data_IF_414819618566
#
_entry.id   IF_414819618566
#
_cell.length_a   1.000
_cell.length_b   1.000
_cell.length_c   1.000
_cell.angle_alpha   90.00
_cell.angle_beta   90.00
_cell.angle_gamma   90.00
#
_symmetry.space_group_name_H-M   'P 1'
#
loop_
_entity.id
_entity.type
_entity.pdbx_description
1 polymer ?
#
# COMPACT_ATOMS: atom_id res chain seq x y z
N UNK A 1 26.17 -1.40 25.14
CA UNK A 1 24.71 -0.88 24.53
C UNK A 1 25.52 -0.33 22.96
N UNK A 2 26.06 -0.66 22.57
CA UNK A 2 26.79 0.18 21.38
C UNK A 2 25.90 -0.68 19.99
N UNK A 3 24.87 0.70 19.76
CA UNK A 3 24.49 0.88 18.32
C UNK A 3 25.39 0.81 16.74
N UNK A 4 25.09 -0.52 15.99
CA UNK A 4 26.00 -0.54 15.21
C UNK A 4 25.76 0.98 14.05
N UNK A 5 27.14 1.31 14.27
CA UNK A 5 27.45 2.41 12.89
C UNK A 5 27.14 2.39 11.44
N UNK A 6 26.78 0.80 11.28
CA UNK A 6 27.23 0.00 10.08
C UNK A 6 25.68 0.40 9.58
N UNK A 7 24.43 0.59 10.54
CA UNK A 7 22.95 0.49 9.60
C UNK A 7 22.96 2.68 8.95
N UNK A 8 23.56 3.41 10.33
CA UNK A 8 23.27 4.58 9.50
C UNK A 8 24.18 4.81 8.34
N UNK A 9 25.36 4.56 7.86
CA UNK A 9 26.02 4.26 6.63
C UNK A 9 25.64 3.90 5.53
N UNK A 10 24.45 2.65 5.79
CA UNK A 10 23.63 2.19 4.78
C UNK A 10 22.67 3.42 4.44
N UNK A 11 21.68 3.87 5.27
CA UNK A 11 20.97 4.83 4.91
C UNK A 11 20.98 6.26 4.73
N UNK A 12 22.31 6.84 5.15
CA UNK A 12 23.73 7.95 3.97
C UNK A 12 23.81 7.13 2.79
N UNK A 13 23.84 6.42 2.58
CA UNK A 13 24.40 5.79 1.03
C UNK A 13 23.12 5.62 0.12
N UNK A 14 22.13 5.27 0.82
CA UNK A 14 20.95 5.18 -0.49
C UNK A 14 20.15 6.51 -0.27
N UNK A 15 20.26 7.57 0.19
CA UNK A 15 19.60 8.99 0.20
C UNK A 15 21.08 9.71 -0.71
N UNK A 16 21.90 9.51 -0.41
CA UNK A 16 22.90 10.02 -1.31
C UNK A 16 23.05 9.47 -2.98
N UNK A 17 22.82 8.59 -2.95
CA UNK A 17 22.56 7.91 -4.38
C UNK A 17 21.14 7.84 -4.91
N UNK A 18 20.00 8.47 -3.99
CA UNK A 18 18.75 9.20 -4.63
C UNK A 18 19.01 10.70 -5.12
N UNK A 19 20.27 11.12 -4.24
CA UNK A 19 20.70 12.63 -4.97
C UNK A 19 21.90 12.93 -6.40
N UNK A 20 22.36 11.70 -6.25
CA UNK A 20 23.42 11.71 -7.59
C UNK A 20 22.82 11.23 -8.74
N UNK A 21 21.34 10.70 -8.59
CA UNK A 21 21.03 9.61 -9.92
C UNK A 21 19.98 10.61 -10.63
N UNK A 22 19.65 11.92 -9.77
CA UNK A 22 19.05 13.05 -10.23
C UNK A 22 19.84 14.27 -11.14
N UNK A 23 21.34 14.14 -10.43
CA UNK A 23 22.43 15.25 -11.34
C UNK A 23 22.62 14.59 -12.44
N UNK A 24 22.71 13.31 -13.10
CA UNK A 24 23.23 12.72 -14.10
C UNK A 24 22.80 12.78 -15.65
N UNK A 25 21.68 12.86 -15.69
CA UNK A 25 20.41 13.28 -16.96
C UNK A 25 20.48 14.57 -17.45
N UNK A 26 21.62 15.33 -17.91
CA UNK A 26 21.12 16.08 -19.09
C UNK A 26 21.10 15.51 -20.62
N UNK A 27 20.17 15.31 -21.13
CA UNK A 27 19.60 15.04 -22.35
C UNK A 27 19.00 16.34 -22.86
N UNK A 28 19.39 16.12 -24.28
CA UNK A 28 18.69 17.60 -24.79
C UNK A 28 17.26 17.68 -24.85
N UNK A 29 17.36 19.35 -24.41
CA UNK A 29 16.20 20.26 -24.45
C UNK A 29 14.83 19.80 -25.83
N UNK A 30 14.20 19.21 -25.36
CA UNK A 30 13.00 19.15 -25.88
C UNK A 30 11.00 19.84 -24.95
N UNK A 31 10.89 20.89 -26.13
CA UNK A 31 9.89 21.75 -25.37
C UNK A 31 9.21 21.67 -24.03
N UNK A 32 9.32 22.17 -23.23
CA UNK A 32 8.88 22.02 -21.68
C UNK A 32 7.03 22.27 -22.17
N UNK A 33 7.01 20.96 -21.89
CA UNK A 33 5.68 20.50 -21.46
C UNK A 33 6.18 20.51 -19.14
N UNK A 34 5.22 20.96 -18.85
CA UNK A 34 5.64 20.82 -16.97
C UNK A 34 5.39 19.07 -16.30
N UNK A 35 6.67 19.19 -16.40
CA UNK A 35 6.80 17.49 -15.61
C UNK A 35 6.41 17.16 -14.43
N UNK A 36 6.19 18.49 -13.85
CA UNK A 36 5.21 18.32 -12.90
C UNK A 36 3.44 17.99 -12.90
N UNK A 37 2.72 18.30 -14.08
CA UNK A 37 1.42 18.09 -14.48
C UNK A 37 1.36 16.68 -14.73
N UNK A 38 2.23 16.08 -15.68
CA UNK A 38 2.27 14.92 -16.23
C UNK A 38 2.59 13.64 -14.92
N UNK A 39 2.96 13.93 -13.81
CA UNK A 39 3.22 12.82 -12.87
C UNK A 39 1.89 12.92 -11.94
N UNK A 40 1.04 14.40 -11.30
CA UNK A 40 -0.15 14.42 -11.19
C UNK A 40 -1.15 13.73 -11.81
N UNK A 41 -1.03 13.67 -13.22
CA UNK A 41 -2.15 12.94 -13.95
C UNK A 41 -1.91 10.96 -14.00
N UNK A 42 -0.79 10.28 -13.80
CA UNK A 42 -0.92 9.21 -13.44
C UNK A 42 -1.20 8.38 -12.04
N UNK A 43 -0.97 9.44 -10.89
CA UNK A 43 -1.81 8.57 -9.15
C UNK A 43 -2.87 8.91 -9.76
N UNK A 44 -3.44 9.85 -9.71
CA UNK A 44 -4.63 10.32 -10.06
C UNK A 44 -5.58 9.00 -10.97
N UNK A 45 -5.07 8.54 -11.50
CA UNK A 45 -5.75 7.50 -12.97
C UNK A 45 -6.50 6.54 -12.59
N UNK A 46 -5.46 5.57 -11.64
CA UNK A 46 -6.21 4.31 -10.99
C UNK A 46 -7.27 4.35 -10.01
N UNK A 47 -7.43 5.26 -9.01
CA UNK A 47 -8.58 5.67 -8.41
C UNK A 47 -9.42 6.41 -8.68
N UNK A 48 -9.93 6.86 -9.28
CA UNK A 48 -10.38 7.68 -10.79
C UNK A 48 -11.20 6.24 -11.53
N UNK A 49 -10.62 5.72 -12.41
CA UNK A 49 -11.05 4.66 -13.41
C UNK A 49 -11.25 3.64 -11.94
N UNK A 50 -11.22 3.40 -10.81
CA UNK A 50 -12.10 2.27 -10.12
C UNK A 50 -13.45 2.62 -9.18
N UNK A 51 -13.47 4.17 -9.76
CA UNK A 51 -14.59 5.18 -9.06
C UNK A 51 -14.61 4.32 -7.49
N UNK A 52 -13.07 4.68 -6.61
CA UNK A 52 -12.50 4.62 -5.06
C UNK A 52 -13.05 5.51 -4.42
N UNK A 53 -13.63 6.65 -4.82
CA UNK A 53 -13.86 8.06 -3.74
C UNK A 53 -14.90 7.37 -2.86
N UNK A 54 -15.79 7.00 -2.87
CA UNK A 54 -17.24 6.40 -1.38
C UNK A 54 -16.36 5.47 -1.00
N UNK A 55 -16.79 5.49 0.37
CA UNK A 55 -16.48 4.04 1.56
C UNK A 55 -16.76 3.00 0.89
N UNK A 56 -18.55 3.15 0.12
CA UNK A 56 -19.00 1.98 -0.04
C UNK A 56 -18.39 1.56 -1.83
N UNK A 57 -17.37 1.77 -2.30
CA UNK A 57 -17.09 1.45 -3.72
C UNK A 57 -15.50 0.80 -3.25
N UNK A 58 -15.14 1.72 -2.18
CA UNK A 58 -13.76 0.87 -1.59
C UNK A 58 -14.71 -0.82 -0.92
N UNK A 59 -15.39 -0.84 0.25
CA UNK A 59 -16.18 -1.98 0.33
C UNK A 59 -16.05 -3.55 -0.81
N UNK A 60 -16.99 -2.36 -1.71
CA UNK A 60 -17.00 -3.60 -2.42
C UNK A 60 -15.92 -3.70 -3.61
N UNK A 61 -15.28 -3.40 -3.68
CA UNK A 61 -14.05 -3.73 -5.02
C UNK A 61 -13.10 -4.61 -3.66
N UNK A 62 -13.02 -4.86 -2.11
CA UNK A 62 -12.60 -5.58 -1.08
C UNK A 62 -13.95 -7.12 -1.25
N UNK A 63 -14.70 -6.82 -1.97
CA UNK A 63 -15.83 -7.84 -2.26
C UNK A 63 -15.60 -8.52 -3.57
N UNK A 64 -15.23 -7.89 -4.62
CA UNK A 64 -15.74 -8.19 -5.51
C UNK A 64 -13.51 -9.01 -5.87
N UNK A 65 -12.99 -8.31 -5.12
CA UNK A 65 -11.37 -8.89 -4.64
C UNK A 65 -11.24 -10.22 -4.26
N UNK A 66 -12.05 -10.72 -3.19
CA UNK A 66 -12.31 -11.78 -2.64
C UNK A 66 -12.76 -12.72 -3.63
N UNK A 67 -14.03 -12.51 -4.28
CA UNK A 67 -14.65 -13.16 -5.08
C UNK A 67 -13.84 -13.41 -6.82
N UNK A 68 -12.80 -13.12 -6.57
CA UNK A 68 -11.56 -13.47 -8.09
C UNK A 68 -12.62 -12.32 -9.15
N UNK A 69 -13.24 -11.29 -8.75
CA UNK A 69 -13.95 -10.51 -9.73
C UNK A 69 -13.00 -9.19 -10.37
N UNK A 70 -11.95 -9.13 -9.75
CA UNK A 70 -11.28 -7.90 -9.94
C UNK A 70 -10.40 -8.05 -11.10
N UNK A 71 -9.44 -7.38 -11.55
CA UNK A 71 -8.09 -7.55 -12.86
C UNK A 71 -7.12 -7.65 -11.39
N UNK A 72 -6.25 -8.40 -11.72
CA UNK A 72 -4.78 -8.24 -10.94
C UNK A 72 -3.88 -7.41 -11.18
N UNK A 73 -4.34 -6.48 -12.39
CA UNK A 73 -3.13 -5.47 -12.57
C UNK A 73 -3.87 -3.92 -11.95
N UNK A 74 -5.19 -3.49 -11.90
CA UNK A 74 -5.81 -2.84 -11.12
C UNK A 74 -5.38 -3.40 -9.44
N UNK A 75 -5.44 -4.24 -8.76
CA UNK A 75 -5.33 -4.45 -7.43
C UNK A 75 -3.82 -4.47 -7.30
N UNK A 76 -2.94 -4.88 -7.92
CA UNK A 76 -1.71 -4.91 -7.81
C UNK A 76 -0.78 -3.46 -7.94
N UNK A 77 -1.38 -2.36 -8.47
CA UNK A 77 -1.40 -0.72 -8.66
C UNK A 77 -2.16 -0.23 -7.66
N UNK A 78 -3.20 -0.90 -7.29
CA UNK A 78 -4.04 -0.04 -5.73
C UNK A 78 -2.97 -0.53 -4.36
N UNK A 79 -2.55 -1.69 -4.27
CA UNK A 79 -1.97 -1.93 -3.20
C UNK A 79 -0.21 -1.42 -3.06
N UNK A 80 0.30 -0.70 -4.77
CA UNK A 80 1.19 -0.40 -4.66
C UNK A 80 0.95 1.84 -3.99
N UNK A 81 0.27 1.75 -5.04
CA UNK A 81 0.09 3.36 -4.20
C UNK A 81 -0.37 3.55 -2.64
N UNK A 82 -1.29 2.86 -2.20
CA UNK A 82 -1.55 2.43 -0.73
C UNK A 82 -0.21 2.40 0.07
N UNK A 83 0.02 1.48 -0.51
CA UNK A 83 2.03 1.62 0.85
C UNK A 83 2.81 2.91 0.39
N UNK A 84 2.87 3.60 -1.30
CA UNK A 84 3.61 4.35 -1.72
C UNK A 84 3.37 5.94 -0.57
N UNK A 85 1.59 5.91 -0.70
CA UNK A 85 1.08 6.83 0.04
C UNK A 85 1.34 6.84 1.89
N UNK A 86 1.47 6.11 1.87
CA UNK A 86 1.87 5.63 3.42
C UNK A 86 3.24 6.14 4.00
N UNK A 87 4.53 5.72 2.56
CA UNK A 87 5.55 6.03 3.37
C UNK A 87 5.55 7.56 2.63
N UNK A 88 5.07 8.29 1.49
CA UNK A 88 5.23 9.72 1.13
C UNK A 88 4.28 10.86 2.36
N UNK A 89 3.30 10.07 2.45
CA UNK A 89 2.47 11.23 3.39
C UNK A 89 2.19 10.72 4.80
N UNK A 90 2.29 11.65 5.86
CA UNK A 90 2.31 11.35 6.75
C UNK A 90 0.33 11.39 7.09
N UNK A 91 -0.35 10.41 7.63
CA UNK A 91 -1.67 10.35 7.78
C UNK A 91 -2.11 11.25 8.61
N UNK A 92 -3.35 12.08 8.70
CA UNK A 92 -3.65 12.86 9.66
C UNK A 92 -4.35 12.44 11.06
N UNK A 93 -3.59 12.99 12.25
CA UNK A 93 -4.13 12.67 13.18
C UNK A 93 -5.36 13.29 13.77
N UNK A 94 -6.12 12.43 13.64
CA UNK A 94 -7.84 12.56 14.75
C UNK A 94 -7.24 13.19 16.09
N UNK A 95 -7.64 14.62 16.10
CA UNK A 95 -7.29 14.97 18.10
C UNK A 95 -7.81 14.84 18.83
N UNK A 96 -9.43 13.43 18.47
CA UNK A 96 -10.22 13.34 19.58
C UNK A 96 -9.82 11.51 19.50
N UNK A 97 -9.51 11.14 18.76
CA UNK A 97 -8.87 9.53 18.90
C UNK A 97 -7.87 9.18 18.77
N UNK A 98 -7.14 8.23 19.66
CA UNK A 98 -5.86 7.40 19.89
C UNK A 98 -5.38 6.49 18.48
N UNK A 99 -6.76 6.11 18.32
CA UNK A 99 -6.89 5.27 16.88
C UNK A 99 -6.98 5.82 15.73
N UNK A 100 -6.42 6.02 15.30
CA UNK A 100 -5.87 6.03 13.31
C UNK A 100 -5.93 4.83 13.06
N UNK A 101 -6.92 3.89 12.28
CA UNK A 101 -7.13 3.08 12.14
C UNK A 101 -5.89 1.84 11.46
N UNK A 102 -4.70 2.92 10.99
CA UNK A 102 -3.61 2.94 10.24
C UNK A 102 -2.53 1.97 11.20
N UNK A 103 -1.69 1.19 10.68
CA UNK A 103 -0.43 1.26 11.33
C UNK A 103 0.85 2.57 11.95
N UNK A 104 0.98 2.62 13.23
CA UNK A 104 1.81 3.06 13.43
C UNK A 104 3.31 3.32 12.41
N UNK A 105 3.51 4.81 12.01
CA UNK A 105 4.38 4.80 10.78
C UNK A 105 6.01 4.94 12.20
N UNK A 106 6.16 3.89 12.19
CA UNK A 106 7.59 3.31 12.78
C UNK A 106 8.60 2.80 12.02
N UNK A 107 9.74 3.80 12.15
CA UNK A 107 11.29 3.50 10.97
C UNK A 107 11.17 2.40 10.43
N UNK A 108 11.15 1.39 11.21
CA UNK A 108 11.03 -0.24 10.88
C UNK A 108 10.56 -0.35 9.61
N UNK A 109 8.97 -0.08 10.27
CA UNK A 109 7.52 -0.64 9.70
C UNK A 109 7.86 0.30 7.81
N UNK A 110 8.30 1.35 8.05
CA UNK A 110 8.70 2.08 6.82
C UNK A 110 10.00 1.41 5.96
N UNK A 111 10.97 1.18 6.82
CA UNK A 111 11.85 0.47 5.93
C UNK A 111 11.31 -0.72 4.92
N UNK A 112 10.52 -1.60 5.66
CA UNK A 112 9.96 -2.91 5.04
C UNK A 112 9.13 -2.86 4.01
N UNK A 113 8.08 -1.77 4.23
CA UNK A 113 7.29 -1.04 3.29
C UNK A 113 8.31 -0.62 2.08
N UNK A 114 9.38 -0.03 1.89
CA UNK A 114 9.68 0.99 1.49
C UNK A 114 10.95 -0.16 -0.09
N UNK A 115 10.95 -1.38 1.09
CA UNK A 115 11.99 -2.38 0.32
C UNK A 115 10.91 -3.10 -0.84
N UNK A 116 9.83 -3.58 -0.08
CA UNK A 116 9.07 -4.11 -0.82
C UNK A 116 8.61 -2.82 -2.42
N UNK A 117 8.30 -1.78 -2.52
CA UNK A 117 8.24 -0.76 -3.13
C UNK A 117 9.45 -0.65 -3.73
N UNK A 118 10.21 -1.05 -3.79
CA UNK A 118 11.65 -0.37 -4.61
C UNK A 118 11.41 -1.59 -5.49
N UNK A 119 11.36 -3.00 -5.47
CA UNK A 119 10.87 -3.66 -6.88
C UNK A 119 10.18 -3.48 -7.19
N UNK A 120 9.19 -2.96 -6.73
CA UNK A 120 7.71 -2.74 -7.58
C UNK A 120 7.79 -1.09 -8.62
N UNK A 121 8.96 -0.49 -8.21
CA UNK A 121 9.15 1.13 -8.88
C UNK A 121 8.68 1.27 -10.08
N UNK A 122 9.39 -0.05 -10.83
CA UNK A 122 9.54 0.17 -12.35
C UNK A 122 7.97 0.66 -12.98
N UNK A 123 6.99 -0.67 -12.40
CA UNK A 123 6.08 -0.48 -13.02
C UNK A 123 4.55 -0.02 -12.50
N UNK A 124 5.40 1.11 -11.47
CA UNK A 124 4.17 1.50 -10.20
C UNK A 124 3.14 0.20 -9.86
N UNK A 125 3.31 -0.98 -9.38
CA UNK A 125 2.58 -2.24 -9.28
C UNK A 125 3.81 -2.96 -8.62
N UNK A 126 2.43 -3.79 -7.54
CA UNK A 126 3.04 -4.91 -7.13
C UNK A 126 2.94 -5.88 -7.33
N UNK A 127 3.91 -7.17 -8.26
CA UNK A 127 3.00 -8.12 -9.00
C UNK A 127 2.50 -9.19 -8.27
N UNK A 128 1.50 -9.22 -6.81
CA UNK A 128 1.13 -10.26 -6.32
C UNK A 128 0.49 -10.88 -6.66
N UNK A 129 -0.77 -10.65 -7.62
CA UNK A 129 -1.65 -11.59 -8.30
C UNK A 129 -0.95 -11.59 -9.69
N UNK A 130 0.31 -11.53 -10.47
CA UNK A 130 0.32 -12.20 -11.51
C UNK A 130 0.89 -13.55 -12.04
N UNK A 131 0.68 -14.35 -12.95
CA UNK A 131 0.77 -15.51 -13.26
C UNK A 131 1.69 -16.06 -12.26
N UNK A 132 1.76 -17.46 -11.86
CA UNK A 132 2.93 -18.37 -10.78
C UNK A 132 3.99 -17.84 -11.20
N UNK A 133 5.09 -17.05 -10.97
CA UNK A 133 6.61 -17.27 -10.91
C UNK A 133 7.22 -17.75 -9.54
N UNK A 134 8.42 -18.31 -9.70
CA UNK A 134 8.58 -18.80 -8.35
C UNK A 134 8.98 -17.33 -7.63
N UNK A 135 9.07 -15.92 -8.10
CA UNK A 135 9.41 -15.25 -7.19
C UNK A 135 8.13 -14.53 -6.67
N UNK A 136 6.63 -14.96 -6.66
CA UNK A 136 5.40 -15.02 -5.76
C UNK A 136 5.39 -14.84 -4.22
N UNK A 137 6.33 -16.39 -4.04
CA UNK A 137 5.97 -16.90 -2.72
C UNK A 137 7.05 -16.13 -2.09
N UNK A 138 8.70 -15.70 -2.48
CA UNK A 138 9.32 -14.59 -1.39
C UNK A 138 8.46 -13.22 -1.76
N UNK A 139 7.82 -12.74 -2.68
CA UNK A 139 7.00 -11.83 -2.32
C UNK A 139 6.12 -11.45 -1.26
N UNK A 140 5.24 -12.86 -1.21
CA UNK A 140 4.06 -13.16 -0.60
C UNK A 140 4.54 -12.73 0.91
N UNK A 141 5.81 -13.49 1.43
CA UNK A 141 6.28 -13.76 2.82
C UNK A 141 6.79 -12.25 3.36
N UNK A 142 7.45 -11.39 2.25
CA UNK A 142 7.82 -10.05 2.51
C UNK A 142 6.39 -9.08 2.98
N UNK A 143 5.15 -9.68 2.36
CA UNK A 143 3.94 -8.80 2.35
C UNK A 143 3.20 -8.99 3.54
N UNK A 144 3.45 -10.24 4.17
CA UNK A 144 2.73 -10.63 5.52
C UNK A 144 3.53 -10.34 6.14
N UNK A 145 4.87 -10.21 6.03
CA UNK A 145 5.88 -8.86 7.44
C UNK A 145 5.23 -7.91 7.41
N UNK A 146 4.46 -7.31 6.40
CA UNK A 146 3.88 -5.86 6.97
C UNK A 146 2.64 -6.03 7.39
N UNK A 147 1.76 -6.97 7.73
CA UNK A 147 0.43 -7.42 8.56
C UNK A 147 0.55 -7.47 9.84
N UNK A 148 -0.11 -6.93 10.93
CA UNK A 148 -0.32 -6.86 12.46
C UNK A 148 0.22 -8.44 12.96
N UNK A 149 0.95 -8.94 14.22
CA UNK A 149 1.54 -9.75 14.29
C UNK A 149 0.69 -10.31 15.56
N UNK A 150 0.35 -11.39 14.51
CA UNK A 150 -0.91 -12.27 15.32
C UNK A 150 -0.53 -12.64 16.62
N UNK A 151 0.87 -12.32 17.28
CA UNK A 151 0.83 -12.70 19.29
C UNK A 151 1.10 -11.51 19.60
N UNK A 152 2.22 -10.53 18.63
CA UNK A 152 2.26 -8.90 19.95
C UNK A 152 1.03 -8.00 19.36
N UNK A 153 0.67 -8.13 17.85
CA UNK A 153 -0.55 -7.31 17.72
C UNK A 153 -2.29 -7.78 17.52
N UNK A 154 -2.38 -9.00 19.05
CA UNK A 154 -3.23 -9.40 18.53
C UNK A 154 -4.51 -9.58 17.98
N UNK A 155 -5.07 -7.72 18.45
CA UNK A 155 -6.67 -7.52 18.30
C UNK A 155 -6.19 -6.73 16.95
N UNK A 156 -5.38 -6.08 16.36
CA UNK A 156 -5.10 -5.79 15.03
C UNK A 156 -5.43 -6.80 13.89
N UNK A 157 -4.86 -7.72 14.73
CA UNK A 157 -4.57 -9.48 13.54
C UNK A 157 -6.41 -9.56 13.39
N UNK A 158 -6.55 -10.27 14.40
CA UNK A 158 -8.27 -10.01 14.45
C UNK A 158 -9.49 -9.29 14.09
N UNK A 159 -9.33 -8.02 14.03
CA UNK A 159 -9.55 -7.10 13.48
C UNK A 159 -9.76 -7.01 12.07
N UNK A 160 -8.36 -7.37 11.46
CA UNK A 160 -8.65 -7.71 10.37
C UNK A 160 -8.93 -9.06 9.55
N UNK A 161 -8.58 -10.24 10.19
CA UNK A 161 -9.72 -11.02 10.04
C UNK A 161 -11.35 -11.57 9.99
N UNK A 162 -11.80 -10.53 10.88
CA UNK A 162 -13.32 -10.36 11.09
C UNK A 162 -13.54 -9.30 9.85
N UNK A 163 -13.10 -8.08 9.64
CA UNK A 163 -13.28 -7.38 8.33
C UNK A 163 -13.33 -8.58 7.07
N UNK A 164 -12.44 -9.05 6.89
CA UNK A 164 -12.27 -10.18 5.81
C UNK A 164 -13.63 -11.03 5.88
N UNK A 165 -13.92 -11.69 6.64
CA UNK A 165 -15.11 -12.75 7.17
C UNK A 165 -16.20 -11.79 6.75
N UNK A 166 -16.27 -10.70 7.32
CA UNK A 166 -17.72 -9.76 6.72
C UNK A 166 -17.85 -9.33 5.38
N UNK A 167 -16.62 -9.21 4.51
CA UNK A 167 -16.56 -8.94 3.24
C UNK A 167 -17.16 -10.07 2.58
N UNK A 168 -16.68 -11.37 2.52
CA UNK A 168 -16.56 -12.08 1.81
C UNK A 168 -17.60 -13.62 2.54
N UNK A 169 -17.66 -13.45 3.78
CA UNK A 169 -18.72 -14.25 4.84
C UNK A 169 -17.67 -15.62 5.28
N UNK A 170 -18.30 -15.63 6.57
CA UNK A 170 -17.35 -16.12 7.28
C UNK A 170 -16.84 -18.03 6.81
N UNK A 171 -18.43 -18.97 6.26
CA UNK A 171 -18.33 -20.12 6.09
C UNK A 171 -17.42 -20.01 4.11
N UNK A 172 -17.33 -19.38 3.59
CA UNK A 172 -16.54 -18.90 2.42
C UNK A 172 -15.26 -19.07 2.72
N UNK A 173 -14.84 -17.94 3.89
CA UNK A 173 -12.95 -17.90 4.29
C UNK A 173 -12.96 -19.47 5.08
N UNK A 174 -13.72 -20.26 5.45
CA UNK A 174 -13.46 -21.30 6.44
C UNK A 174 -13.14 -22.00 5.68
N UNK A 175 -13.92 -22.25 4.17
CA UNK A 175 -13.63 -23.24 3.13
C UNK A 175 -12.38 -23.00 2.28
N UNK A 176 -12.02 -21.80 2.11
CA UNK A 176 -10.87 -21.17 1.40
C UNK A 176 -9.45 -21.59 2.02
N UNK A 177 -9.64 -21.52 3.67
CA UNK A 177 -8.63 -21.89 4.46
C UNK A 177 -8.33 -22.92 4.28
N UNK A 178 -9.48 -23.88 4.53
CA UNK A 178 -9.43 -25.47 4.06
C UNK A 178 -8.49 -26.06 3.23
N UNK A 179 -8.76 -25.07 2.07
CA UNK A 179 -8.57 -25.75 0.43
C UNK A 179 -7.57 -24.70 0.05
N UNK A 180 -6.65 -24.09 0.58
CA UNK A 180 -5.46 -23.09 0.48
C UNK A 180 -4.72 -23.27 -1.14
N UNK A 181 -5.36 -22.29 -1.97
CA UNK A 181 -4.79 -22.19 -3.10
C UNK A 181 -4.02 -20.57 -3.06
N UNK A 182 -2.58 -20.61 -3.61
CA UNK A 182 -1.79 -19.49 -3.87
C UNK A 182 -2.76 -18.10 -4.38
N UNK A 183 -3.09 -18.90 -4.87
CA UNK A 183 -4.38 -17.42 -5.74
C UNK A 183 -5.23 -16.59 -4.69
N UNK A 184 -5.86 -17.51 -3.74
CA UNK A 184 -6.63 -17.30 -2.60
C UNK A 184 -5.83 -16.37 -1.83
N UNK A 185 -4.68 -17.38 -1.44
CA UNK A 185 -3.61 -16.86 0.03
C UNK A 185 -3.38 -14.95 -0.37
N UNK A 186 -3.48 -14.70 -2.20
CA UNK A 186 -2.43 -13.38 -2.09
C UNK A 186 -3.34 -12.81 -2.40
N UNK A 187 -5.28 -13.10 -2.90
CA UNK A 187 -6.05 -11.94 -2.82
C UNK A 187 -6.75 -11.70 -1.47
N UNK A 188 -6.18 -12.75 -0.58
CA UNK A 188 -6.82 -12.71 0.88
C UNK A 188 -5.46 -11.66 1.62
N UNK A 189 -4.45 -11.71 1.50
CA UNK A 189 -3.16 -10.99 1.41
C UNK A 189 -3.15 -9.78 1.42
N UNK A 190 -3.59 -9.32 -0.19
CA UNK A 190 -4.30 -8.14 -1.24
C UNK A 190 -5.08 -7.50 0.13
N UNK A 191 -5.89 -7.85 0.39
CA UNK A 191 -7.50 -7.30 1.39
C UNK A 191 -7.24 -7.10 2.08
N UNK A 192 -6.34 -7.93 3.04
CA UNK A 192 -5.81 -7.77 4.47
C UNK A 192 -4.71 -6.35 4.55
N UNK A 193 -4.17 -6.30 3.57
CA UNK A 193 -3.00 -4.92 3.50
C UNK A 193 -3.59 -3.75 3.44
N UNK A 194 -4.91 -3.81 2.12
CA UNK A 194 -5.29 -2.56 2.03
C UNK A 194 -6.57 -2.20 3.40
N UNK A 195 -6.88 -3.12 4.25
CA UNK A 195 -7.68 -2.89 5.19
C UNK A 195 -6.85 -2.43 6.39
N UNK A 196 -5.57 -3.12 6.69
CA UNK A 196 -4.80 -2.79 7.25
C UNK A 196 -4.10 -0.64 7.32
N UNK A 197 -4.17 -0.81 6.08
CA UNK A 197 -3.05 0.65 5.91
C UNK A 197 -4.56 1.37 5.50
N UNK A 198 -5.99 1.23 6.04
CA UNK A 198 -6.71 2.19 6.33
C UNK A 198 -7.30 2.55 4.83
N UNK A 199 -7.21 1.32 3.83
CA UNK A 199 -7.73 2.04 2.79
C UNK A 199 -9.52 2.34 2.61
N UNK A 200 -10.12 1.61 3.43
CA UNK A 200 -11.90 1.50 3.47
C UNK A 200 -11.89 3.13 4.13
N UNK A 201 -10.71 3.44 4.75
CA UNK A 201 -11.31 5.13 5.31
C UNK A 201 -10.50 5.88 4.67
N UNK A 202 -9.26 5.85 4.27
CA UNK A 202 -8.99 7.22 3.76
C UNK A 202 -8.59 7.04 1.86
N UNK A 203 -8.79 5.87 1.81
CA UNK A 203 -8.64 5.35 0.17
C UNK A 203 -7.34 6.00 -0.42
N UNK A 204 -6.92 5.52 -1.56
CA UNK A 204 -5.76 5.99 -1.78
C UNK A 204 -5.30 7.52 -1.40
N UNK A 205 -4.03 7.96 -0.33
CA UNK A 205 -3.39 9.12 -0.04
C UNK A 205 -2.52 9.37 -1.55
N UNK A 206 -3.00 10.50 -2.06
CA UNK A 206 -2.08 10.63 -3.15
C UNK A 206 -1.67 12.25 -2.68
N UNK A 207 -1.76 12.86 -1.90
CA UNK A 207 -1.61 14.07 -1.29
C UNK A 207 -1.79 14.62 0.20
N UNK A 208 -0.81 15.70 0.54
CA UNK A 208 -0.68 15.82 2.24
C UNK A 208 -1.92 16.42 2.52
N UNK A 209 -1.99 15.97 3.92
CA UNK A 209 -3.38 16.23 4.10
C UNK A 209 -3.59 17.68 4.71
N UNK A 210 -2.14 18.58 4.75
CA UNK A 210 -2.49 19.83 5.18
C UNK A 210 -3.26 20.85 4.40
N UNK A 211 -3.07 20.18 3.12
CA UNK A 211 -3.72 20.74 2.25
C UNK A 211 -6.18 21.10 2.48
N UNK A 212 -6.05 20.18 3.15
CA UNK A 212 -7.65 20.21 2.97
C UNK A 212 -8.23 21.63 3.93
N UNK A 213 -7.34 21.83 4.94
CA UNK A 213 -7.39 23.32 5.41
C UNK A 213 -7.77 24.60 4.40
N UNK A 214 -7.57 24.56 3.33
CA UNK A 214 -7.83 26.16 2.66
C UNK A 214 -8.87 25.56 1.95
N UNK A 215 -10.29 25.16 2.42
CA UNK A 215 -11.95 25.27 1.63
C UNK A 215 -12.54 25.03 1.97
N UNK A 216 -12.82 25.23 3.35
CA UNK A 216 -13.98 25.69 3.79
C UNK A 216 -14.57 26.72 3.52
N UNK A 217 -15.04 27.17 2.51
CA UNK A 217 -15.99 28.23 1.40
C UNK A 217 -17.59 27.85 1.94
N UNK A 218 -18.29 28.24 2.60
CA UNK A 218 -19.56 28.46 3.43
C UNK A 218 -20.53 27.95 2.53
#
# INVERSE_FOLDING_TARGET
MMMDNFSLQRIITILVVWSAVISAFTLPRVPRVSTADALELASSSSSEELGLHERFDRWRFLQKLLDEETKPESTNRLLFQVLDGYVKYPRPKFEESEATGSPERTLARMEKVAQVLLVAEQDESIPLLSDPQEDVADLILKLEDLLPDPVEEEDDNKGNWDTVMELNGRESVKYNQQNLTMEWQARCLAARLLIFYDFLMLGVVDKHFADRNGSLAP
#
